data_IF_119979569003
#
_entry.id   IF_119979569003
#
_cell.length_a   1.000
_cell.length_b   1.000
_cell.length_c   1.000
_cell.angle_alpha   90.00
_cell.angle_beta   90.00
_cell.angle_gamma   90.00
#
_symmetry.space_group_name_H-M   'P 1'
#
loop_
_entity.id
_entity.type
_entity.pdbx_description
1 polymer ?
#
# COMPACT_ATOMS: atom_id res chain seq x y z
N UNK A 1 -32.42 37.92 54.21
CA UNK A 1 -32.16 37.00 54.87
C UNK A 1 -31.95 35.79 53.88
N UNK A 2 -30.86 34.39 54.03
CA UNK A 2 -30.88 33.33 53.54
C UNK A 2 -30.54 33.11 52.32
N UNK A 3 -29.80 32.72 51.39
CA UNK A 3 -29.09 32.12 50.20
C UNK A 3 -27.82 31.92 50.06
N UNK A 4 -26.97 31.01 51.11
CA UNK A 4 -25.77 30.28 50.89
C UNK A 4 -26.04 29.47 49.97
N UNK A 5 -24.84 29.04 48.85
CA UNK A 5 -24.18 27.84 48.13
C UNK A 5 -23.92 27.93 47.30
N UNK A 6 -22.87 26.99 46.68
CA UNK A 6 -21.84 26.64 47.41
C UNK A 6 -21.22 26.85 45.93
N UNK A 7 -19.58 26.47 45.91
CA UNK A 7 -18.42 25.95 45.53
C UNK A 7 -18.34 26.01 44.32
N UNK A 8 -16.75 26.39 43.21
CA UNK A 8 -16.49 26.06 42.49
C UNK A 8 -15.70 24.19 42.88
N UNK A 9 -15.75 23.51 41.51
CA UNK A 9 -15.68 22.38 41.48
C UNK A 9 -16.75 21.71 39.82
N UNK A 10 -16.20 21.57 38.52
CA UNK A 10 -14.51 21.34 38.41
C UNK A 10 -14.75 21.13 37.09
N UNK A 11 -13.95 21.42 35.92
CA UNK A 11 -13.28 21.10 35.16
C UNK A 11 -13.18 19.07 35.35
N UNK A 12 -13.90 18.75 34.41
CA UNK A 12 -13.18 17.23 33.88
C UNK A 12 -14.56 17.01 32.88
N UNK A 13 -14.82 17.14 31.87
CA UNK A 13 -14.90 16.09 30.89
C UNK A 13 -13.61 16.79 29.57
N UNK A 14 -12.51 16.38 30.01
CA UNK A 14 -11.54 15.07 29.72
C UNK A 14 -11.75 15.37 27.84
N UNK A 15 -11.03 15.51 27.49
CA UNK A 15 -9.99 15.59 26.28
C UNK A 15 -10.18 14.41 25.93
N UNK A 16 -10.87 14.08 25.26
CA UNK A 16 -10.66 12.47 24.36
C UNK A 16 -9.85 13.29 23.38
N UNK A 17 -8.46 13.02 23.69
CA UNK A 17 -7.35 12.81 23.15
C UNK A 17 -7.61 12.00 21.56
N UNK A 18 -7.85 12.72 20.59
CA UNK A 18 -7.54 12.24 19.18
C UNK A 18 -6.16 11.91 19.44
N UNK A 19 -5.75 10.88 19.80
CA UNK A 19 -4.21 9.68 19.83
C UNK A 19 -4.25 9.35 18.62
N UNK A 20 -3.45 10.11 17.77
CA UNK A 20 -3.08 9.86 16.40
C UNK A 20 -2.14 8.97 16.91
N UNK A 21 -2.25 7.50 17.49
CA UNK A 21 -1.74 6.89 17.77
C UNK A 21 -1.32 6.56 16.05
N UNK A 22 0.05 6.26 16.44
CA UNK A 22 1.03 5.93 14.77
C UNK A 22 0.16 4.74 14.57
N UNK A 23 0.33 5.12 12.94
CA UNK A 23 -0.15 3.56 12.27
C UNK A 23 0.26 2.38 12.03
N UNK A 24 -1.07 1.90 13.07
CA UNK A 24 -0.50 0.36 13.07
C UNK A 24 0.46 -0.64 12.53
N UNK A 25 -0.03 0.04 11.46
CA UNK A 25 1.23 -0.64 10.18
C UNK A 25 2.73 -0.85 10.32
N UNK A 26 3.05 0.67 10.78
CA UNK A 26 4.42 0.82 10.82
C UNK A 26 5.06 0.54 12.43
N UNK A 27 4.15 0.10 12.89
CA UNK A 27 4.63 -0.61 14.19
C UNK A 27 5.38 -2.17 13.97
N UNK A 28 6.48 -2.36 15.59
CA UNK A 28 7.08 -3.57 15.07
C UNK A 28 6.34 -4.65 15.93
N UNK A 29 6.55 -5.86 15.12
CA UNK A 29 5.84 -7.20 16.03
C UNK A 29 5.71 -7.45 17.50
N UNK A 30 6.64 -6.55 17.80
CA UNK A 30 7.04 -6.19 19.38
C UNK A 30 6.33 -5.71 20.11
N UNK A 31 5.74 -4.80 19.88
CA UNK A 31 5.09 -3.77 19.90
C UNK A 31 3.43 -4.08 19.75
N UNK A 32 3.14 -4.62 18.61
CA UNK A 32 1.65 -4.85 18.58
C UNK A 32 1.50 -6.43 19.16
N UNK A 33 2.64 -7.30 20.10
CA UNK A 33 2.23 -8.07 20.88
C UNK A 33 2.21 -7.38 22.77
N UNK A 34 2.58 -6.23 22.66
CA UNK A 34 2.23 -5.76 23.83
C UNK A 34 0.74 -4.87 23.69
N UNK A 35 0.50 -4.24 22.79
CA UNK A 35 -1.22 -3.53 22.45
C UNK A 35 -1.94 -5.02 22.71
N UNK A 36 -1.68 -5.67 22.03
CA UNK A 36 -2.40 -6.82 21.84
C UNK A 36 -2.72 -8.22 23.89
N UNK A 37 -1.77 -7.98 24.39
CA UNK A 37 -1.23 -8.70 25.56
C UNK A 37 -2.52 -7.59 26.25
N UNK A 38 -2.56 -6.26 26.22
CA UNK A 38 -2.83 -4.91 26.98
C UNK A 38 -4.87 -5.76 26.88
N UNK A 39 -5.24 -5.93 25.83
CA UNK A 39 -6.35 -6.73 25.68
C UNK A 39 -7.07 -8.01 26.11
N UNK A 40 -8.03 -7.90 26.92
CA UNK A 40 -8.10 -9.05 27.60
C UNK A 40 -9.52 -10.06 26.68
N UNK A 41 -9.33 -9.68 25.80
CA UNK A 41 -10.31 -10.38 24.55
C UNK A 41 -9.47 -11.55 23.73
N UNK A 42 -7.50 -10.84 23.66
CA UNK A 42 -6.99 -11.67 22.99
C UNK A 42 -6.27 -12.82 23.41
N UNK A 43 -6.63 -14.53 23.61
CA UNK A 43 -5.49 -15.21 23.93
C UNK A 43 -4.99 -15.52 22.54
N UNK A 44 -3.39 -15.62 22.47
CA UNK A 44 -2.62 -16.78 21.48
C UNK A 44 -1.64 -15.65 21.03
N UNK A 45 -1.94 -14.35 21.45
CA UNK A 45 -0.83 -13.32 20.80
C UNK A 45 1.06 -13.90 20.59
N UNK A 46 1.37 -14.40 21.29
CA UNK A 46 2.58 -15.30 20.49
C UNK A 46 2.76 -15.95 19.55
N UNK A 47 1.83 -16.92 18.92
CA UNK A 47 1.37 -17.33 18.07
C UNK A 47 1.33 -16.50 16.78
N UNK A 48 0.92 -15.74 17.03
CA UNK A 48 0.02 -14.45 15.91
C UNK A 48 1.14 -13.67 15.08
N UNK A 49 1.42 -14.04 13.40
CA UNK A 49 1.99 -13.37 12.63
C UNK A 49 1.63 -12.10 12.61
N UNK A 50 2.29 -11.32 11.87
CA UNK A 50 2.30 -9.49 11.89
C UNK A 50 0.66 -8.76 11.60
N UNK A 51 0.28 -9.68 10.46
CA UNK A 51 -0.66 -9.12 9.93
C UNK A 51 -2.15 -9.83 10.80
N UNK A 52 -1.68 -10.88 11.40
CA UNK A 52 -3.46 -11.24 12.06
C UNK A 52 -3.19 -10.41 13.43
N UNK A 53 -1.95 -10.09 13.97
CA UNK A 53 -1.87 -9.19 15.03
C UNK A 53 -2.65 -7.66 15.13
N UNK A 54 -2.53 -7.27 13.47
CA UNK A 54 -2.99 -6.14 12.81
C UNK A 54 -4.50 -6.31 13.08
N UNK A 55 -4.79 -7.11 12.54
CA UNK A 55 -6.26 -7.27 12.26
C UNK A 55 -7.09 -7.38 13.52
N UNK A 56 -6.62 -8.64 14.24
CA UNK A 56 -6.94 -8.11 15.93
C UNK A 56 -7.06 -6.80 16.78
N UNK A 57 -5.94 -6.46 16.83
CA UNK A 57 -5.94 -5.28 17.32
C UNK A 57 -7.15 -4.02 16.20
N UNK A 58 -7.04 -3.89 15.35
CA UNK A 58 -7.54 -2.99 14.51
C UNK A 58 -9.80 -3.37 14.90
N UNK A 59 -10.03 -4.61 14.65
CA UNK A 59 -11.26 -5.04 15.20
C UNK A 59 -11.74 -4.73 16.76
N UNK A 60 -10.67 -4.92 17.50
CA UNK A 60 -10.88 -4.53 19.11
C UNK A 60 -11.14 -3.02 19.26
N UNK A 61 -9.97 -2.19 18.65
CA UNK A 61 -9.91 -0.94 18.60
C UNK A 61 -11.27 -0.11 18.03
N UNK A 62 -11.91 -0.93 17.05
CA UNK A 62 -13.38 -0.65 17.13
C UNK A 62 -13.40 0.22 15.69
N UNK A 63 -12.32 0.74 15.07
CA UNK A 63 -11.85 1.21 13.67
C UNK A 63 -12.26 0.48 12.80
N UNK A 64 -14.00 0.51 12.65
CA UNK A 64 -14.36 0.26 11.77
C UNK A 64 -13.84 1.32 10.95
N UNK A 65 -12.70 1.44 10.23
CA UNK A 65 -12.06 2.11 8.76
C UNK A 65 -12.88 1.60 8.04
N UNK A 66 -14.42 2.23 7.42
CA UNK A 66 -14.24 1.82 5.96
C UNK A 66 -13.08 1.87 5.18
N UNK A 67 -13.16 0.96 4.20
CA UNK A 67 -12.46 0.70 2.64
C UNK A 67 -11.17 1.87 2.96
N UNK A 68 -10.41 1.94 3.46
CA UNK A 68 -8.89 2.05 3.02
C UNK A 68 -8.83 1.19 1.91
N UNK A 69 -8.09 1.31 0.65
CA UNK A 69 -8.29 0.05 -0.14
C UNK A 69 -6.62 0.05 0.42
N UNK A 70 -6.90 -1.53 1.12
CA UNK A 70 -5.80 -2.36 1.24
C UNK A 70 -4.95 -2.38 -0.24
N UNK A 71 -3.92 -1.65 0.19
CA UNK A 71 -2.41 -2.15 -0.80
C UNK A 71 -2.29 -3.59 -0.73
N UNK A 72 -3.11 -4.28 -1.23
CA UNK A 72 -3.24 -5.71 -1.50
C UNK A 72 -1.68 -5.71 -1.86
N UNK A 73 -0.46 -6.17 -1.50
CA UNK A 73 1.22 -6.06 -1.98
C UNK A 73 0.91 -6.80 -3.30
N UNK A 74 1.62 -5.99 -3.99
CA UNK A 74 0.95 -6.18 -5.49
C UNK A 74 1.76 -7.53 -5.90
N UNK A 75 0.55 -8.72 -5.73
CA UNK A 75 0.44 -9.92 -6.04
C UNK A 75 1.08 -10.13 -7.41
N UNK A 76 2.37 -9.95 -7.94
CA UNK A 76 3.11 -10.13 -9.33
C UNK A 76 1.98 -10.45 -10.21
N UNK A 77 1.47 -9.88 -10.83
CA UNK A 77 0.04 -10.46 -11.64
C UNK A 77 0.98 -11.56 -12.47
N UNK A 78 0.05 -12.85 -11.90
CA UNK A 78 0.77 -14.26 -12.50
C UNK A 78 0.60 -14.19 -14.05
N UNK A 79 1.90 -13.75 -14.24
CA UNK A 79 2.29 -13.59 -15.61
C UNK A 79 1.06 -13.29 -16.87
N UNK A 80 0.24 -11.63 -16.41
CA UNK A 80 -1.02 -11.41 -16.90
C UNK A 80 -0.58 -11.51 -18.40
N UNK A 81 -1.11 -12.53 -18.73
CA UNK A 81 -1.57 -12.80 -20.19
C UNK A 81 -0.86 -11.37 -21.03
N UNK A 82 0.38 -11.42 -21.86
CA UNK A 82 0.58 -10.72 -22.35
C UNK A 82 -0.16 -9.93 -22.91
N UNK A 83 -0.98 -8.44 -23.08
CA UNK A 83 -1.90 -8.16 -24.01
C UNK A 83 -1.30 -8.04 -25.06
N UNK A 84 -1.72 -8.49 -25.90
CA UNK A 84 -0.90 -8.34 -27.43
C UNK A 84 -1.09 -6.89 -27.90
N UNK A 85 -2.19 -6.09 -27.71
CA UNK A 85 -2.91 -4.58 -27.80
C UNK A 85 -1.78 -4.07 -27.13
N UNK A 86 -1.82 -4.13 -25.72
CA UNK A 86 -0.87 -3.35 -25.19
C UNK A 86 0.70 -3.25 -25.15
N UNK A 87 1.17 -4.33 -25.90
CA UNK A 87 2.79 -4.50 -26.67
C UNK A 87 2.54 -4.38 -27.53
N UNK A 88 1.49 -3.88 -28.72
CA UNK A 88 1.95 -3.71 -29.65
C UNK A 88 1.46 -1.88 -29.96
N UNK A 89 0.86 -1.67 -29.06
CA UNK A 89 0.86 -0.38 -28.70
C UNK A 89 2.55 0.74 -28.46
N UNK A 90 2.97 -0.10 -27.18
CA UNK A 90 3.85 0.22 -26.66
C UNK A 90 5.20 0.28 -27.96
N UNK A 91 5.34 -1.04 -29.15
CA UNK A 91 5.93 -0.94 -29.97
C UNK A 91 6.11 0.26 -30.66
N UNK A 92 4.56 0.92 -31.17
CA UNK A 92 4.72 1.77 -31.79
C UNK A 92 5.44 2.89 -31.60
N UNK A 93 4.77 3.55 -29.95
CA UNK A 93 5.59 4.72 -29.38
C UNK A 93 6.85 4.46 -29.17
N UNK A 94 7.55 3.59 -29.09
CA UNK A 94 9.45 3.65 -29.08
C UNK A 94 9.81 3.03 -30.62
N UNK A 95 9.13 3.32 -31.74
CA UNK A 95 9.18 2.87 -32.94
C UNK A 95 9.80 4.80 -32.99
N UNK A 96 8.75 5.43 -32.72
CA UNK A 96 8.28 7.21 -32.71
C UNK A 96 9.61 7.70 -31.85
N UNK A 97 9.92 7.44 -30.88
CA UNK A 97 10.98 7.84 -30.33
C UNK A 97 12.44 7.68 -30.85
N UNK A 98 12.36 6.22 -31.33
CA UNK A 98 13.85 5.96 -31.49
C UNK A 98 14.02 6.84 -33.50
N UNK A 99 12.87 7.02 -34.29
CA UNK A 99 13.04 8.53 -35.18
C UNK A 99 13.55 9.38 -34.60
N UNK A 100 12.77 9.68 -33.10
CA UNK A 100 13.46 10.74 -32.79
C UNK A 100 14.15 11.28 -32.09
N UNK A 101 14.81 10.16 -31.67
CA UNK A 101 16.38 10.31 -31.18
C UNK A 101 17.49 10.32 -32.44
N UNK A 102 17.19 9.27 -33.29
CA UNK A 102 18.56 9.30 -34.49
C UNK A 102 18.72 10.81 -34.57
N UNK A 103 17.03 11.58 -35.34
CA UNK A 103 17.20 13.31 -35.43
C UNK A 103 17.89 14.25 -34.51
N UNK A 104 18.51 13.45 -33.46
CA UNK A 104 19.24 14.28 -32.51
C UNK A 104 20.17 13.32 -32.42
N UNK A 105 21.02 12.84 -32.94
CA UNK A 105 22.00 12.25 -33.41
C UNK A 105 22.42 11.36 -31.88
N UNK A 106 21.46 10.95 -30.81
CA UNK A 106 21.60 10.50 -30.18
C UNK A 106 21.74 9.27 -30.18
N UNK A 107 23.31 8.49 -30.47
CA UNK A 107 23.72 7.02 -30.70
C UNK A 107 22.83 6.29 -29.33
N UNK A 108 23.53 6.55 -28.20
CA UNK A 108 22.86 5.66 -26.86
C UNK A 108 21.42 5.48 -26.67
N UNK A 109 20.59 6.23 -27.25
CA UNK A 109 19.45 6.27 -27.36
C UNK A 109 18.85 5.30 -27.82
N UNK A 110 19.47 5.85 -29.41
CA UNK A 110 18.89 4.74 -30.46
C UNK A 110 19.00 3.48 -30.05
N UNK A 111 20.59 3.09 -29.85
CA UNK A 111 20.91 1.49 -29.25
C UNK A 111 19.83 1.23 -28.18
N UNK A 112 19.50 1.67 -27.24
CA UNK A 112 18.82 1.56 -25.96
C UNK A 112 17.09 0.86 -26.69
N UNK A 113 16.73 1.75 -27.34
CA UNK A 113 15.36 1.77 -28.50
C UNK A 113 15.21 0.58 -29.47
N UNK A 114 16.52 0.38 -29.70
CA UNK A 114 16.60 -0.94 -30.65
C UNK A 114 16.73 -2.05 -29.42
N UNK A 115 17.22 -1.90 -28.09
CA UNK A 115 17.36 -3.45 -27.43
C UNK A 115 15.75 -3.38 -26.97
N UNK A 116 15.44 -2.45 -26.59
CA UNK A 116 13.84 -2.19 -26.33
C UNK A 116 12.70 -3.21 -27.09
N UNK A 117 13.14 -2.42 -28.48
CA UNK A 117 12.06 -2.84 -29.33
C UNK A 117 11.66 -4.31 -29.53
N UNK A 118 13.18 -5.02 -29.53
CA UNK A 118 13.78 -6.15 -30.23
C UNK A 118 12.90 -7.42 -28.81
N UNK A 119 13.02 -6.74 -27.82
CA UNK A 119 12.66 -7.64 -26.53
C UNK A 119 10.95 -7.39 -26.80
N UNK A 120 10.33 -6.55 -27.08
CA UNK A 120 8.81 -6.40 -26.69
C UNK A 120 8.16 -7.09 -28.20
N UNK A 121 9.10 -6.97 -29.75
CA UNK A 121 8.38 -7.63 -30.59
C UNK A 121 8.71 -9.32 -30.26
N UNK A 122 9.62 -10.29 -29.46
CA UNK A 122 9.93 -11.15 -29.14
C UNK A 122 8.79 -11.17 -28.04
N UNK A 123 8.53 -10.24 -26.58
CA UNK A 123 7.43 -10.63 -25.88
C UNK A 123 6.00 -11.14 -27.03
N UNK A 124 5.94 -9.77 -27.83
CA UNK A 124 4.51 -10.41 -28.29
C UNK A 124 4.29 -11.20 -29.21
N UNK A 125 5.60 -12.01 -30.02
CA UNK A 125 5.57 -13.18 -30.52
C UNK A 125 5.27 -14.35 -29.77
N UNK A 126 5.95 -14.71 -28.38
CA UNK A 126 6.05 -15.36 -27.15
C UNK A 126 4.60 -15.86 -26.59
N UNK A 127 3.85 -14.12 -26.79
CA UNK A 127 2.29 -14.10 -26.03
C UNK A 127 1.31 -14.40 -27.15
N UNK A 128 1.73 -14.84 -28.16
CA UNK A 128 0.66 -15.37 -29.38
C UNK A 128 1.34 -16.62 -29.29
N UNK A 129 2.40 -16.73 -28.73
CA UNK A 129 2.44 -19.14 -29.12
C UNK A 129 1.83 -19.57 -28.17
N UNK A 130 1.17 -18.73 -26.41
CA UNK A 130 1.16 -18.87 -25.51
C UNK A 130 -0.56 -18.76 -25.39
#
# INVERSE_FOLDING_TARGET
MKGATGHSMEEESRKEEKQEEKPLEKMTVIDLKKIALEIPDIKGVSAMKKDELLSVIKEHRGIKDEETPVKKGKKKPAKAALDKKKLKGKISQLKQEKEAARGKEDRKRVDMLRRRLSRLKKQTRKAAQA
#
